data_IF_040390018027
#
_entry.id   IF_040390018027
#
_cell.length_a   1.000
_cell.length_b   1.000
_cell.length_c   1.000
_cell.angle_alpha   90.00
_cell.angle_beta   90.00
_cell.angle_gamma   90.00
#
_symmetry.space_group_name_H-M   'P 1'
#
loop_
_entity.id
_entity.type
_entity.pdbx_description
1 polymer ?
#
# COMPACT_ATOMS: atom_id res chain seq x y z
N UNK A 1 24.88 14.60 17.98
CA UNK A 1 23.53 14.52 18.55
C UNK A 1 22.52 13.60 17.78
N UNK A 2 22.47 12.51 18.69
CA UNK A 2 21.91 11.15 18.18
C UNK A 2 20.48 11.64 18.24
N UNK A 3 19.62 11.45 16.57
CA UNK A 3 18.13 10.92 16.87
C UNK A 3 18.15 9.64 17.49
N UNK A 4 16.83 9.87 18.46
CA UNK A 4 16.43 8.81 19.29
C UNK A 4 15.68 8.07 18.49
N UNK A 5 16.25 6.62 18.30
CA UNK A 5 16.19 5.68 17.61
C UNK A 5 14.38 5.86 18.29
N UNK A 6 13.77 5.23 17.08
CA UNK A 6 12.50 5.06 17.24
C UNK A 6 11.79 3.95 18.19
N UNK A 7 10.77 4.47 19.21
CA UNK A 7 10.35 3.06 20.03
C UNK A 7 10.58 2.25 19.51
N UNK A 8 11.22 0.91 20.21
CA UNK A 8 11.21 -0.16 19.96
C UNK A 8 9.99 -1.20 19.15
N UNK A 9 8.90 -0.88 19.68
CA UNK A 9 7.74 -1.36 19.51
C UNK A 9 6.96 -0.37 17.72
N UNK A 10 7.14 0.53 17.61
CA UNK A 10 6.94 0.79 16.58
C UNK A 10 7.90 0.37 15.21
N UNK A 11 9.57 0.25 15.66
CA UNK A 11 10.07 -0.65 14.92
C UNK A 11 9.50 -2.27 14.82
N UNK A 12 8.86 -2.78 15.56
CA UNK A 12 8.33 -4.19 15.46
C UNK A 12 7.30 -4.59 14.69
N UNK A 13 6.08 -3.15 15.09
CA UNK A 13 5.12 -3.26 14.23
C UNK A 13 5.51 -2.74 13.30
N UNK A 14 6.19 -2.22 12.77
CA UNK A 14 6.97 -1.87 11.32
C UNK A 14 7.52 -2.94 10.62
N UNK A 15 8.38 -3.60 11.44
CA UNK A 15 8.96 -4.55 10.40
C UNK A 15 8.42 -5.94 10.95
N UNK A 16 7.29 -6.08 11.62
CA UNK A 16 5.78 -7.76 11.48
C UNK A 16 5.36 -7.49 9.93
N UNK A 17 4.80 -5.60 9.70
CA UNK A 17 3.71 -5.23 8.57
C UNK A 17 4.93 -5.67 7.38
N UNK A 18 6.09 -4.72 7.56
CA UNK A 18 6.95 -5.01 6.48
C UNK A 18 7.28 -7.02 6.37
N UNK A 19 7.52 -7.45 7.37
CA UNK A 19 8.24 -8.70 7.04
C UNK A 19 6.41 -10.16 6.73
N UNK A 20 5.64 -9.72 6.53
CA UNK A 20 4.29 -10.40 5.89
C UNK A 20 4.33 -10.05 4.78
N UNK A 21 4.58 -8.56 3.72
CA UNK A 21 4.80 -8.55 2.90
C UNK A 21 5.89 -8.17 2.18
N UNK A 22 7.07 -8.65 2.83
CA UNK A 22 8.68 -8.58 2.28
C UNK A 22 9.15 -9.99 2.53
N UNK A 23 8.92 -11.01 2.33
CA UNK A 23 9.42 -12.15 2.17
C UNK A 23 10.39 -12.37 1.45
N UNK A 24 9.88 -11.58 -0.11
CA UNK A 24 11.35 -11.05 -0.78
C UNK A 24 11.23 -9.59 -0.66
N UNK A 25 12.35 -9.23 -1.29
CA UNK A 25 12.21 -7.75 -1.03
C UNK A 25 11.68 -6.66 -2.07
N UNK A 26 10.47 -7.00 -2.75
CA UNK A 26 9.80 -6.97 -4.14
C UNK A 26 9.34 -5.50 -3.26
N UNK A 27 10.17 -4.58 -3.28
CA UNK A 27 9.27 -3.17 -3.14
C UNK A 27 9.80 -2.07 -3.77
N UNK A 28 8.87 -0.94 -4.12
CA UNK A 28 9.71 0.22 -4.76
C UNK A 28 8.51 1.42 -4.44
N UNK A 29 9.31 2.72 -4.35
CA UNK A 29 8.65 3.84 -3.67
C UNK A 29 8.68 4.84 -4.70
N UNK A 30 7.48 5.66 -4.75
CA UNK A 30 7.82 7.01 -5.37
C UNK A 30 7.33 7.87 -4.60
N UNK A 31 7.97 9.87 -5.03
CA UNK A 31 7.74 10.60 -4.17
C UNK A 31 6.36 11.50 -4.94
N UNK A 32 5.84 11.80 -3.96
CA UNK A 32 4.60 12.57 -4.43
C UNK A 32 4.30 14.05 -4.07
N UNK A 33 4.88 14.83 -4.31
CA UNK A 33 4.74 16.10 -3.94
C UNK A 33 3.37 16.79 -3.76
N UNK A 34 2.97 17.20 -2.45
CA UNK A 34 1.46 18.28 -2.57
C UNK A 34 1.15 18.87 -3.79
N UNK A 35 0.01 18.93 -3.87
CA UNK A 35 -0.69 19.56 -5.64
C UNK A 35 -0.07 18.95 -6.82
N UNK A 36 0.73 18.15 -6.66
CA UNK A 36 1.10 17.78 -8.05
C UNK A 36 0.06 16.41 -8.54
N UNK A 37 -0.81 16.78 -9.37
CA UNK A 37 -1.60 15.62 -9.93
C UNK A 37 -1.01 15.00 -10.75
N UNK A 38 -0.45 15.01 -12.08
CA UNK A 38 0.77 14.71 -12.69
C UNK A 38 1.40 13.32 -11.51
N UNK A 39 2.29 14.04 -10.73
CA UNK A 39 3.13 12.52 -10.13
C UNK A 39 1.86 11.81 -9.33
N UNK A 40 0.90 12.59 -8.41
CA UNK A 40 -0.19 11.57 -7.99
C UNK A 40 -0.45 10.37 -9.15
N UNK A 41 -0.81 10.71 -10.09
CA UNK A 41 -1.48 10.14 -11.52
C UNK A 41 -0.27 9.09 -11.37
N UNK A 42 1.04 9.41 -11.98
CA UNK A 42 2.29 8.68 -12.71
C UNK A 42 2.70 7.79 -11.54
N UNK A 43 2.32 7.87 -9.59
CA UNK A 43 2.84 7.31 -8.76
C UNK A 43 2.21 6.14 -8.43
N UNK A 44 0.81 6.08 -8.59
CA UNK A 44 -0.31 4.49 -8.76
C UNK A 44 -0.27 4.57 -10.30
N UNK A 45 -0.15 4.37 -10.76
CA UNK A 45 0.26 3.69 -12.34
C UNK A 45 1.38 2.88 -12.43
N UNK A 46 2.20 3.39 -11.64
CA UNK A 46 3.71 3.26 -11.53
C UNK A 46 3.60 1.59 -10.48
N UNK A 47 2.35 2.14 -9.69
CA UNK A 47 2.32 1.44 -8.46
C UNK A 47 1.87 0.07 -9.43
N UNK A 48 0.40 0.23 -9.76
CA UNK A 48 0.02 -0.88 -11.18
C UNK A 48 1.02 -1.81 -11.64
N UNK A 49 2.09 -0.88 -12.09
CA UNK A 49 2.79 -1.85 -13.16
C UNK A 49 4.20 -2.31 -12.29
N UNK A 50 4.24 -1.71 -11.61
CA UNK A 50 5.49 -2.61 -10.17
C UNK A 50 4.66 -3.69 -10.05
N UNK A 51 3.75 -3.79 -9.49
CA UNK A 51 2.64 -5.35 -9.05
C UNK A 51 2.68 -6.40 -9.92
N UNK A 52 2.46 -5.60 -11.44
CA UNK A 52 2.55 -6.65 -12.63
C UNK A 52 3.73 -7.17 -12.72
N UNK A 53 4.82 -6.24 -12.88
CA UNK A 53 6.17 -7.03 -13.20
C UNK A 53 6.29 -7.71 -12.37
N UNK A 54 6.44 -8.16 -11.53
CA UNK A 54 6.50 -8.77 -9.81
C UNK A 54 5.12 -10.44 -10.06
N UNK A 55 4.20 -9.98 -10.57
CA UNK A 55 2.88 -11.10 -10.18
C UNK A 55 2.68 -11.27 -11.60
N UNK A 56 2.13 -12.80 -11.54
CA UNK A 56 1.04 -12.93 -12.76
C UNK A 56 0.06 -13.21 -12.88
N UNK A 57 -0.66 -12.60 -11.79
CA UNK A 57 -2.44 -12.47 -11.66
C UNK A 57 -2.70 -11.05 -12.25
N UNK A 58 -3.36 -11.35 -13.34
CA UNK A 58 -3.98 -10.50 -14.51
C UNK A 58 -4.73 -9.23 -13.98
N UNK A 59 -5.23 -9.31 -12.82
CA UNK A 59 -5.81 -8.10 -11.83
C UNK A 59 -5.21 -7.19 -10.98
N UNK A 60 -4.16 -7.46 -10.98
CA UNK A 60 -3.00 -7.00 -9.76
C UNK A 60 -2.48 -5.71 -10.24
N UNK A 61 -2.22 -5.74 -11.38
CA UNK A 61 -1.73 -3.95 -12.27
C UNK A 61 -3.11 -3.40 -11.74
N UNK A 62 -3.96 -3.49 -12.43
CA UNK A 62 -5.45 -2.46 -12.34
C UNK A 62 -5.89 -2.46 -11.00
N UNK A 63 -5.71 -3.19 -10.37
CA UNK A 63 -6.67 -2.98 -9.03
C UNK A 63 -5.59 -2.08 -7.79
N UNK A 64 -4.06 -3.05 -8.33
CA UNK A 64 -2.53 -1.78 -7.40
C UNK A 64 -2.55 -0.34 -7.71
N UNK A 65 -3.04 0.12 -9.03
CA UNK A 65 -3.28 1.32 -9.71
C UNK A 65 -4.37 2.08 -9.16
N UNK A 66 -5.23 1.22 -8.68
CA UNK A 66 -6.80 2.31 -8.21
C UNK A 66 -6.32 2.13 -6.92
N UNK A 67 -6.10 1.21 -6.25
CA UNK A 67 -6.20 1.13 -4.87
C UNK A 67 -4.64 2.59 -4.60
N UNK A 68 -4.04 2.47 -4.81
CA UNK A 68 -2.62 3.83 -5.11
C UNK A 68 -3.10 4.94 -4.99
N UNK A 69 -4.29 4.75 -6.33
CA UNK A 69 -4.65 6.27 -6.60
C UNK A 69 -5.34 6.69 -5.49
N UNK A 70 -6.34 5.97 -5.17
CA UNK A 70 -7.44 6.16 -3.85
C UNK A 70 -6.98 6.56 -2.86
N UNK A 71 -5.65 5.43 -2.28
CA UNK A 71 -5.40 5.66 -0.91
C UNK A 71 -4.47 6.96 -0.74
N UNK A 72 -3.71 7.29 -2.06
CA UNK A 72 -2.98 8.38 -1.55
C UNK A 72 -4.54 9.66 -1.58
N UNK A 73 -4.55 9.89 -2.51
CA UNK A 73 -6.22 10.58 -2.49
C UNK A 73 -6.81 11.14 -1.06
N UNK A 74 -7.11 9.75 -0.30
CA UNK A 74 -7.80 9.81 0.87
C UNK A 74 -6.67 10.43 2.19
N UNK A 75 -4.84 9.72 1.75
CA UNK A 75 -3.98 10.80 2.78
C UNK A 75 -4.31 12.09 2.60
N UNK A 76 -3.73 12.17 0.77
CA UNK A 76 -3.90 14.08 1.00
C UNK A 76 -5.03 14.66 1.69
N UNK A 77 -6.24 13.89 1.46
CA UNK A 77 -7.42 15.05 2.27
C UNK A 77 -7.43 14.52 3.30
N UNK A 78 -6.63 14.31 4.25
CA UNK A 78 -6.76 14.20 5.83
C UNK A 78 -5.59 14.07 6.61
N UNK A 79 -4.21 14.18 5.57
CA UNK A 79 -3.13 14.57 6.21
C UNK A 79 -2.44 15.61 5.61
N UNK A 80 -2.18 16.47 6.11
CA UNK A 80 -1.62 17.78 5.39
C UNK A 80 0.57 17.44 5.20
N UNK A 81 0.83 17.56 3.99
CA UNK A 81 2.27 17.09 4.09
C UNK A 81 2.59 17.92 3.08
N UNK A 82 4.32 18.15 2.88
CA UNK A 82 4.39 18.49 1.68
C UNK A 82 4.52 17.37 0.90
N UNK A 83 4.82 16.51 1.07
CA UNK A 83 5.31 15.17 0.39
C UNK A 83 4.79 13.85 1.26
N UNK A 84 4.22 12.96 0.01
CA UNK A 84 4.21 11.80 0.21
C UNK A 84 4.98 10.85 -0.39
N UNK A 85 4.95 9.42 0.26
CA UNK A 85 6.17 8.53 -0.40
C UNK A 85 5.04 7.21 -0.79
N UNK A 86 4.50 6.89 -1.21
CA UNK A 86 4.18 5.73 -2.30
C UNK A 86 5.13 4.71 -2.46
N UNK A 87 4.56 3.50 -1.63
CA UNK A 87 4.87 2.06 -1.74
C UNK A 87 4.51 1.13 -2.20
N UNK A 88 4.66 0.42 -3.27
CA UNK A 88 4.10 -0.76 -3.50
C UNK A 88 5.45 -1.78 -3.51
N UNK A 89 4.56 -3.06 -2.71
CA UNK A 89 4.99 -4.14 -2.44
C UNK A 89 4.39 -5.45 -2.13
N UNK A 90 4.84 -6.53 -2.84
CA UNK A 90 4.74 -7.69 -3.12
C UNK A 90 5.54 -8.83 -2.18
N UNK A 91 4.67 -9.72 -1.66
CA UNK A 91 5.38 -10.76 -1.02
C UNK A 91 4.60 -12.18 -1.19
N UNK A 92 4.60 -13.49 -0.91
CA UNK A 92 3.95 -14.92 -1.43
C UNK A 92 2.62 -14.45 -1.68
N UNK A 93 1.68 -13.84 -0.08
CA UNK A 93 0.62 -14.26 0.30
C UNK A 93 -0.09 -12.84 -0.15
N UNK A 94 0.53 -11.62 -0.46
CA UNK A 94 0.06 -10.11 -0.43
C UNK A 94 0.40 -9.18 -1.53
N UNK A 95 -0.10 -8.53 -2.20
CA UNK A 95 0.05 -7.28 -1.85
C UNK A 95 0.12 -5.81 -1.49
N UNK A 96 0.70 -4.83 -1.36
CA UNK A 96 0.46 -3.64 -0.22
C UNK A 96 0.92 -2.53 -0.88
N UNK A 97 -0.11 -1.85 -0.91
CA UNK A 97 0.33 0.04 -1.12
C UNK A 97 0.12 0.37 0.46
N UNK A 98 1.03 1.80 0.64
CA UNK A 98 1.48 2.22 2.03
C UNK A 98 1.71 3.66 1.40
N UNK A 99 1.08 4.69 1.68
CA UNK A 99 1.32 6.04 1.54
C UNK A 99 1.96 6.82 2.89
N UNK A 100 3.33 7.19 3.30
CA UNK A 100 3.88 7.80 4.20
C UNK A 100 3.75 9.29 3.54
N UNK A 101 2.67 9.99 4.89
CA UNK A 101 2.99 11.50 4.66
C UNK A 101 4.25 11.93 5.57
N UNK A 102 5.38 12.56 5.05
CA UNK A 102 6.63 12.83 5.34
C UNK A 102 6.03 14.28 6.38
N UNK A 103 6.18 14.13 7.63
CA UNK A 103 6.19 15.15 8.64
C UNK A 103 4.64 15.54 8.66
N UNK A 104 3.86 14.65 8.24
CA UNK A 104 2.18 15.19 8.23
C UNK A 104 1.05 15.15 9.39
N UNK A 105 0.73 16.25 9.05
CA UNK A 105 -0.62 16.14 10.48
C UNK A 105 -1.66 16.01 9.82
N UNK A 106 -2.09 15.05 10.61
CA UNK A 106 -3.71 15.03 10.05
C UNK A 106 -4.83 16.05 10.95
N UNK A 107 -5.24 15.96 10.00
CA UNK A 107 -6.66 17.14 10.21
C UNK A 107 -8.15 16.47 10.10
N UNK A 108 -8.34 15.90 9.09
CA UNK A 108 -9.28 14.95 9.24
C UNK A 108 -9.67 13.77 9.61
N UNK A 109 -10.73 13.01 9.47
CA UNK A 109 -10.95 11.38 9.76
C UNK A 109 -10.15 10.83 8.69
N UNK A 110 -9.09 10.48 9.40
CA UNK A 110 -7.98 8.88 8.50
C UNK A 110 -8.76 7.98 8.74
N UNK A 111 -9.59 7.48 8.11
CA UNK A 111 -10.24 6.02 7.69
C UNK A 111 -9.74 5.73 6.63
N UNK A 112 -9.24 4.69 5.71
CA UNK A 112 -8.59 4.61 4.66
C UNK A 112 -9.66 3.64 4.40
N UNK A 113 -10.04 2.34 5.25
CA UNK A 113 -11.22 1.17 5.45
C UNK A 113 -12.66 1.73 4.82
N UNK A 114 -12.83 2.88 5.07
CA UNK A 114 -14.23 3.57 5.14
C UNK A 114 -13.95 3.85 3.65
N UNK A 115 -13.17 4.50 2.44
CA UNK A 115 -13.47 4.47 1.50
C UNK A 115 -13.41 3.68 0.61
N UNK A 116 -14.26 3.78 -0.14
CA UNK A 116 -14.97 2.85 -1.58
C UNK A 116 -14.41 1.78 -1.82
N UNK A 117 -13.12 2.67 -2.62
CA UNK A 117 -12.52 1.87 -3.70
C UNK A 117 -11.54 0.97 -2.63
N UNK A 118 -10.65 1.51 -1.84
CA UNK A 118 -10.04 0.77 -0.88
C UNK A 118 -10.95 -0.17 -0.57
N UNK A 119 -12.20 -0.09 0.40
CA UNK A 119 -12.51 -0.98 1.11
C UNK A 119 -12.88 -2.04 -0.28
N UNK A 120 -13.30 -2.24 -1.21
CA UNK A 120 -13.76 -2.68 -2.52
C UNK A 120 -12.59 -4.08 -2.63
N UNK A 121 -10.90 -3.25 -2.79
CA UNK A 121 -10.40 -3.79 -3.24
C UNK A 121 -9.03 -4.41 -2.34
N UNK A 122 -9.19 -3.85 -0.85
CA UNK A 122 -8.46 -4.29 0.02
C UNK A 122 -8.98 -5.35 0.97
N UNK A 123 -7.86 -6.27 1.76
CA UNK A 123 -8.88 -7.24 2.77
C UNK A 123 -8.61 -6.84 4.00
N UNK A 124 -7.15 -5.45 4.17
CA UNK A 124 -7.19 -4.42 5.27
C UNK A 124 -6.93 -2.94 5.17
N UNK A 125 -6.94 -2.60 5.49
CA UNK A 125 -6.79 -0.90 5.59
C UNK A 125 -6.39 -0.76 6.99
N UNK A 126 -5.67 0.56 6.85
CA UNK A 126 -5.49 1.15 8.16
C UNK A 126 -4.42 1.98 8.18
N UNK A 127 -3.96 2.68 9.25
CA UNK A 127 -2.89 3.70 9.42
C UNK A 127 -1.99 3.37 10.37
N UNK A 128 -1.05 4.00 10.67
CA UNK A 128 -0.11 4.07 12.18
C UNK A 128 1.04 5.19 12.03
N UNK A 129 1.12 5.30 13.04
CA UNK A 129 2.15 6.96 13.62
C UNK A 129 3.26 6.06 12.96
N UNK A 130 4.29 6.67 12.37
CA UNK A 130 6.14 6.01 12.20
C UNK A 130 6.58 7.27 12.57
N UNK A 131 7.63 7.25 13.08
CA UNK A 131 8.94 8.79 13.24
C UNK A 131 8.53 9.59 11.67
N UNK A 132 8.49 9.62 10.49
CA UNK A 132 8.80 9.86 9.91
C UNK A 132 7.36 10.87 9.19
N UNK A 133 6.20 10.19 9.46
CA UNK A 133 5.10 11.18 9.59
C UNK A 133 3.96 9.51 9.48
N UNK A 134 2.33 9.69 9.77
CA UNK A 134 1.17 8.64 9.49
C UNK A 134 1.96 7.85 8.33
N UNK A 135 2.09 6.56 8.28
CA UNK A 135 1.47 5.83 7.33
C UNK A 135 0.37 5.17 7.18
N UNK A 136 -0.35 5.33 5.96
CA UNK A 136 -1.67 4.97 5.35
C UNK A 136 -1.63 3.60 4.84
N UNK A 137 -1.95 2.85 4.85
CA UNK A 137 -1.59 1.07 3.83
C UNK A 137 -2.86 0.60 3.43
N UNK A 138 -2.52 -0.42 2.97
CA UNK A 138 -3.82 -0.85 2.06
C UNK A 138 -3.66 -2.59 1.78
N UNK A 139 -3.98 -3.23 2.13
CA UNK A 139 -3.53 -4.78 1.57
C UNK A 139 -4.58 -5.02 0.92
N UNK A 140 -3.93 -6.03 -0.42
CA UNK A 140 -4.71 -6.62 -1.40
C UNK A 140 -4.57 -8.62 -1.18
N UNK A 141 -5.11 -9.26 -0.65
CA UNK A 141 -4.47 -10.75 -0.36
C UNK A 141 -4.74 -11.21 -1.75
N UNK A 142 -3.39 -11.77 -2.12
CA UNK A 142 -3.71 -12.64 -3.49
C UNK A 142 -4.42 -14.21 -3.23
N UNK A 143 -4.78 -14.87 -4.26
CA UNK A 143 -5.35 -16.10 -4.11
C UNK A 143 -4.27 -16.88 -3.28
N UNK A 144 -4.12 -17.71 -2.69
CA UNK A 144 -3.30 -18.38 -1.80
C UNK A 144 -2.99 -19.42 -3.20
N UNK A 145 -1.95 -19.70 -3.51
CA UNK A 145 -1.93 -20.94 -4.70
C UNK A 145 -2.06 -22.22 -3.63
N UNK A 146 -3.38 -22.31 -3.39
CA UNK A 146 -3.89 -23.74 -2.94
C UNK A 146 -3.73 -24.99 -4.03
N UNK A 147 -3.88 -25.92 -3.08
CA UNK A 147 -3.82 -27.30 -3.99
C UNK A 147 -4.62 -26.87 -5.82
N UNK A 148 -4.23 -27.59 -6.76
CA UNK A 148 -5.00 -27.05 -7.92
C UNK A 148 -6.08 -27.42 -7.37
N UNK A 149 -7.31 -26.47 -8.02
CA UNK A 149 -9.11 -27.42 -8.30
C UNK A 149 -9.04 -28.02 -8.67
N UNK A 150 -9.30 -29.51 -8.35
CA UNK A 150 -9.46 -30.88 -8.99
C UNK A 150 -9.98 -30.48 -10.37
N UNK A 151 -9.45 -31.18 -11.45
CA UNK A 151 -9.59 -30.67 -12.93
C UNK A 151 -11.93 -30.72 -13.23
N UNK A 152 -12.21 -29.14 -12.90
CA UNK A 152 -13.45 -29.34 -13.44
C UNK A 152 -13.91 -30.47 -14.62
N UNK A 153 -14.53 -31.59 -14.24
CA UNK A 153 -14.82 -32.45 -15.47
C UNK A 153 -15.46 -31.59 -16.39
N UNK A 154 -15.25 -31.69 -17.48
CA UNK A 154 -15.78 -30.51 -18.60
C UNK A 154 -17.21 -31.68 -18.43
N UNK A 155 -18.33 -30.81 -19.14
CA UNK A 155 -19.27 -31.53 -19.08
C UNK A 155 -19.43 -31.51 -20.65
N UNK A 156 -19.37 -33.01 -20.72
CA UNK A 156 -19.09 -33.94 -22.20
C UNK A 156 -20.34 -33.15 -23.17
#
# INVERSE_FOLDING_TARGET
MTHPAPPSYLREITRRILARYIAVPRHRTWAVDAYDEEQHTLSAWSAGIALGTWSTDPYLPEWGSSLAYHLTAHTMATVATHRYIVTASLDREHAAISVTALRGRIHGRLAPSEEPVVQALSRRAGHLPLPAGPLVYAVIGLPTPGPLPPPQSEPG
#
